data_IF_191826417265
#
_entry.id   IF_191826417265
#
_cell.length_a   1.000
_cell.length_b   1.000
_cell.length_c   1.000
_cell.angle_alpha   90.00
_cell.angle_beta   90.00
_cell.angle_gamma   90.00
#
_symmetry.space_group_name_H-M   'P 1'
#
loop_
_entity.id
_entity.type
_entity.pdbx_description
1 polymer ?
#
# COMPACT_ATOMS: atom_id res chain seq x y z
N UNK A 1 -33.47 20.62 4.99
CA UNK A 1 -32.62 21.68 4.12
C UNK A 1 -32.97 21.59 2.42
N UNK A 2 -33.48 22.59 2.35
CA UNK A 2 -34.37 22.68 1.16
C UNK A 2 -33.80 22.54 -0.45
N UNK A 3 -33.74 21.49 -0.79
CA UNK A 3 -32.93 21.29 -2.47
C UNK A 3 -34.45 22.36 -3.53
N UNK A 4 -33.56 23.50 -3.75
CA UNK A 4 -34.73 24.92 -4.95
C UNK A 4 -33.89 24.13 -6.36
N UNK A 5 -34.52 23.61 -7.31
CA UNK A 5 -34.57 23.19 -8.47
C UNK A 5 -35.18 24.58 -9.56
N UNK A 6 -33.64 25.27 -9.95
CA UNK A 6 -34.56 26.07 -11.05
C UNK A 6 -34.11 25.86 -12.51
N UNK A 7 -34.79 25.48 -13.30
CA UNK A 7 -35.06 25.48 -14.37
C UNK A 7 -36.10 26.76 -15.11
N UNK A 8 -35.13 27.82 -15.42
CA UNK A 8 -35.38 28.70 -16.73
C UNK A 8 -35.15 28.76 -18.08
N UNK A 9 -36.05 28.21 -18.48
CA UNK A 9 -35.80 28.18 -19.92
C UNK A 9 -35.21 29.48 -20.88
N UNK A 10 -34.46 28.76 -22.19
CA UNK A 10 -34.01 29.40 -23.07
C UNK A 10 -33.97 30.67 -23.07
N UNK A 11 -33.31 32.07 -22.82
CA UNK A 11 -32.89 33.10 -23.73
C UNK A 11 -31.89 33.36 -25.00
N UNK A 12 -32.28 33.39 -26.19
CA UNK A 12 -31.19 33.33 -27.02
C UNK A 12 -30.19 34.29 -26.73
N UNK A 13 -28.69 34.31 -26.38
CA UNK A 13 -27.66 34.85 -26.74
C UNK A 13 -26.60 33.77 -27.36
N UNK A 14 -26.01 33.97 -28.42
CA UNK A 14 -24.73 33.19 -28.77
C UNK A 14 -23.82 34.10 -28.20
N UNK A 15 -23.89 34.36 -26.99
CA UNK A 15 -22.04 34.61 -26.16
C UNK A 15 -21.94 33.04 -25.78
N UNK A 16 -20.84 32.70 -26.92
CA UNK A 16 -19.77 32.15 -26.34
C UNK A 16 -19.57 31.99 -24.87
N UNK A 17 -19.63 30.78 -23.84
CA UNK A 17 -19.24 31.26 -22.59
C UNK A 17 -17.65 31.06 -23.00
N UNK A 18 -17.34 32.15 -22.51
CA UNK A 18 -15.89 32.60 -22.31
C UNK A 18 -16.02 32.22 -20.40
N UNK A 19 -15.90 30.89 -20.53
CA UNK A 19 -15.40 30.39 -19.19
C UNK A 19 -13.74 30.62 -19.74
N UNK A 20 -13.58 31.41 -19.15
CA UNK A 20 -12.18 32.05 -18.48
C UNK A 20 -11.57 30.91 -17.80
N UNK A 21 -11.39 30.03 -18.00
CA UNK A 21 -10.53 28.83 -17.92
C UNK A 21 -9.26 29.86 -17.56
N UNK A 22 -9.48 30.32 -15.92
CA UNK A 22 -8.43 30.49 -15.91
C UNK A 22 -7.41 29.81 -15.07
N UNK A 23 -6.11 29.61 -16.57
CA UNK A 23 -5.09 28.71 -16.69
C UNK A 23 -4.38 28.87 -15.40
N UNK A 24 -5.01 28.12 -13.70
CA UNK A 24 -3.96 28.08 -13.10
C UNK A 24 -2.80 27.36 -12.98
N UNK A 25 -1.13 28.20 -14.09
CA UNK A 25 -0.13 27.72 -14.43
C UNK A 25 0.34 27.28 -13.13
N UNK A 26 1.05 25.99 -12.63
CA UNK A 26 1.38 25.19 -11.34
C UNK A 26 2.60 25.15 -11.92
N UNK A 27 3.89 25.89 -12.12
CA UNK A 27 5.05 25.44 -12.24
C UNK A 27 5.54 24.68 -11.26
N UNK A 28 5.95 23.72 -10.97
CA UNK A 28 6.99 23.04 -10.47
C UNK A 28 8.06 22.02 -11.15
N UNK A 29 8.62 21.65 -9.91
CA UNK A 29 9.77 20.43 -10.66
C UNK A 29 9.39 18.83 -11.50
N UNK A 30 8.78 18.96 -10.09
CA UNK A 30 7.82 17.17 -10.39
C UNK A 30 6.45 17.42 -10.00
N UNK A 31 5.96 16.65 -10.96
CA UNK A 31 4.27 16.37 -10.88
C UNK A 31 4.13 14.60 -10.58
N UNK A 32 3.67 14.37 -9.76
CA UNK A 32 3.30 13.11 -8.80
C UNK A 32 1.90 12.84 -9.31
N UNK A 33 1.14 11.79 -9.85
CA UNK A 33 0.24 11.29 -10.66
C UNK A 33 -0.20 10.53 -9.37
N UNK A 34 -1.03 10.40 -8.21
CA UNK A 34 -1.96 9.46 -7.35
C UNK A 34 -1.64 9.96 -6.28
N UNK A 35 -1.91 10.31 -5.20
CA UNK A 35 -2.19 10.31 -3.82
C UNK A 35 -2.13 8.91 -2.97
N UNK A 36 -1.26 8.16 -3.33
CA UNK A 36 -1.41 6.67 -3.02
C UNK A 36 0.29 7.34 -1.84
N UNK A 37 -0.31 5.97 -1.10
CA UNK A 37 1.23 5.40 -0.37
C UNK A 37 2.26 5.94 -1.13
N UNK A 38 2.65 5.30 -2.25
CA UNK A 38 3.91 5.50 -2.73
C UNK A 38 4.03 6.98 -3.27
N UNK A 39 2.36 7.41 -3.89
CA UNK A 39 2.92 8.52 -4.37
C UNK A 39 3.66 9.73 -3.28
N UNK A 40 3.11 9.56 -2.33
CA UNK A 40 3.01 10.44 -1.00
C UNK A 40 4.31 10.41 -0.24
N UNK A 41 4.73 9.02 -0.48
CA UNK A 41 5.71 8.77 -0.16
C UNK A 41 7.32 9.35 -0.58
N UNK A 42 6.90 9.34 -2.27
CA UNK A 42 7.67 9.96 -3.31
C UNK A 42 8.09 11.90 -3.41
N UNK A 43 6.91 11.99 -3.11
CA UNK A 43 6.50 13.64 -3.29
C UNK A 43 6.98 14.46 -1.49
N UNK A 44 7.13 13.73 -0.39
CA UNK A 44 8.05 14.06 0.42
C UNK A 44 9.49 13.93 0.51
N UNK A 45 9.99 12.98 -0.06
CA UNK A 45 11.40 12.40 -0.78
C UNK A 45 11.88 13.62 -1.73
N UNK A 46 11.30 14.05 -2.10
CA UNK A 46 11.54 15.28 -3.39
C UNK A 46 11.75 16.79 -2.80
N UNK A 47 10.58 16.83 -2.09
CA UNK A 47 9.87 18.07 -1.33
C UNK A 47 11.17 18.32 -0.19
N UNK A 48 12.15 16.82 0.15
CA UNK A 48 12.78 17.33 1.18
C UNK A 48 14.61 17.08 0.18
N UNK A 49 14.28 16.98 -0.94
CA UNK A 49 15.10 17.35 -1.95
C UNK A 49 15.73 18.34 -2.19
N UNK A 50 14.71 19.42 -1.71
CA UNK A 50 14.11 20.79 -2.28
C UNK A 50 13.35 20.85 -3.81
N UNK A 51 12.60 19.87 -4.40
CA UNK A 51 12.02 20.47 -5.68
C UNK A 51 10.39 20.97 -5.00
N UNK A 52 10.05 21.33 -6.37
CA UNK A 52 8.87 21.71 -5.55
C UNK A 52 7.73 20.92 -6.66
N UNK A 53 6.78 20.37 -5.80
CA UNK A 53 6.08 19.00 -6.25
C UNK A 53 4.52 19.69 -6.27
N UNK A 54 3.37 19.32 -7.07
CA UNK A 54 2.47 18.94 -7.14
C UNK A 54 2.13 17.36 -7.24
N UNK A 55 0.85 17.06 -6.13
CA UNK A 55 0.42 15.73 -6.45
C UNK A 55 -1.04 15.93 -6.65
N UNK A 56 -1.39 15.16 -7.84
CA UNK A 56 -2.61 15.07 -8.56
C UNK A 56 -3.20 13.75 -8.63
N UNK A 57 -4.29 13.70 -7.41
CA UNK A 57 -5.45 12.60 -6.90
C UNK A 57 -6.44 12.71 -7.83
N UNK A 58 -7.30 11.51 -8.05
CA UNK A 58 -8.53 11.78 -8.75
C UNK A 58 -9.56 11.52 -8.11
N UNK A 59 -8.98 11.09 -6.83
CA UNK A 59 -10.16 10.83 -5.64
C UNK A 59 -10.18 12.15 -4.78
N UNK A 60 -11.04 12.66 -3.87
CA UNK A 60 -11.38 13.92 -3.53
C UNK A 60 -10.91 13.59 -1.67
N UNK A 61 -9.71 11.95 -1.40
CA UNK A 61 -9.12 11.96 -0.78
C UNK A 61 -7.57 11.22 -1.10
N UNK A 62 -6.92 11.68 -0.58
CA UNK A 62 -5.11 10.49 -0.35
C UNK A 62 -6.08 9.51 0.41
N UNK A 63 -4.70 8.26 0.04
CA UNK A 63 -4.51 7.29 0.42
C UNK A 63 -4.17 5.99 -0.28
N UNK A 64 -4.96 5.78 -1.48
CA UNK A 64 -4.94 4.92 -2.19
C UNK A 64 -5.68 3.59 -1.53
N UNK A 65 -4.85 2.88 -1.57
CA UNK A 65 -5.00 1.39 -0.88
C UNK A 65 -5.03 1.54 0.77
N UNK A 66 -4.68 2.41 1.54
CA UNK A 66 -4.63 2.89 2.70
C UNK A 66 -6.00 3.90 2.79
N UNK A 67 -6.93 3.59 2.75
CA UNK A 67 -7.79 4.38 3.08
C UNK A 67 -8.73 4.18 4.15
N UNK A 68 -9.04 5.37 4.79
CA UNK A 68 -9.69 5.62 5.98
C UNK A 68 -11.34 6.31 5.89
N UNK A 69 -12.41 5.25 6.35
CA UNK A 69 -13.72 5.31 6.32
C UNK A 69 -14.32 6.29 7.70
N UNK A 70 -14.64 7.58 7.33
CA UNK A 70 -15.42 8.50 8.19
C UNK A 70 -16.96 8.04 8.58
N UNK A 71 -17.20 7.47 9.25
CA UNK A 71 -18.81 7.24 9.74
C UNK A 71 -18.97 8.46 9.63
N UNK A 72 -20.70 8.88 9.17
CA UNK A 72 -21.35 10.25 9.04
C UNK A 72 -21.92 10.46 10.00
N UNK A 73 -22.54 9.51 10.72
CA UNK A 73 -23.48 9.44 12.15
C UNK A 73 -22.16 9.07 13.32
N UNK A 74 -21.17 8.65 13.40
CA UNK A 74 -20.48 8.68 14.99
C UNK A 74 -19.66 9.41 14.52
N UNK A 75 -18.84 9.98 13.63
CA UNK A 75 -18.07 10.40 13.17
C UNK A 75 -16.59 9.83 13.18
N UNK A 76 -16.79 8.34 13.64
CA UNK A 76 -15.73 7.78 14.52
C UNK A 76 -14.77 7.41 12.90
N UNK A 77 -13.52 7.43 12.53
CA UNK A 77 -12.38 7.30 11.89
C UNK A 77 -11.94 5.15 11.59
N UNK A 78 -12.60 4.87 10.91
CA UNK A 78 -12.38 3.34 10.68
C UNK A 78 -11.14 2.78 9.57
N UNK A 79 -10.22 2.61 9.65
CA UNK A 79 -9.06 1.69 8.64
C UNK A 79 -10.10 0.84 7.97
N UNK A 80 -9.99 0.81 6.46
CA UNK A 80 -10.41 0.02 5.41
C UNK A 80 -9.47 -0.36 4.62
N UNK A 81 -8.22 0.00 4.54
CA UNK A 81 -6.96 -0.21 3.37
C UNK A 81 -6.12 -0.96 4.16
N UNK A 82 -4.92 -0.86 4.53
CA UNK A 82 -3.82 -1.21 4.80
C UNK A 82 -3.77 -1.94 6.35
N UNK A 83 -3.69 -3.08 6.98
CA UNK A 83 -3.42 -3.46 8.14
C UNK A 83 -2.30 -3.69 9.19
N UNK A 84 -1.63 -3.86 8.53
CA UNK A 84 -0.23 -4.43 8.85
C UNK A 84 0.64 -3.28 8.24
N UNK A 85 1.60 -2.91 8.81
CA UNK A 85 2.95 -2.04 8.50
C UNK A 85 4.10 -3.24 8.72
N UNK A 86 5.23 -3.25 7.85
CA UNK A 86 6.25 -4.28 8.20
C UNK A 86 7.45 -3.39 9.32
N UNK A 87 7.95 -3.75 10.25
CA UNK A 87 8.66 -4.13 11.52
C UNK A 87 10.18 -3.30 11.19
N UNK A 88 9.97 -2.51 10.14
CA UNK A 88 11.52 -1.73 9.58
C UNK A 88 11.92 -0.30 10.08
N UNK A 89 12.89 0.03 9.90
CA UNK A 89 13.48 1.05 10.31
C UNK A 89 13.43 2.50 9.50
N UNK A 90 12.98 1.63 7.82
CA UNK A 90 12.31 2.61 6.93
C UNK A 90 11.17 3.36 7.37
N UNK A 91 10.44 1.91 7.67
CA UNK A 91 8.91 2.58 8.25
C UNK A 91 8.66 3.38 9.26
N UNK A 92 9.31 3.20 10.37
CA UNK A 92 9.09 3.59 11.38
C UNK A 92 10.36 4.97 11.38
N UNK A 93 10.63 5.62 10.48
CA UNK A 93 11.40 6.29 9.88
C UNK A 93 10.52 7.64 9.19
N UNK A 94 9.81 7.00 8.25
CA UNK A 94 8.71 7.62 7.42
C UNK A 94 7.74 7.94 8.23
N UNK A 95 6.96 7.16 8.93
CA UNK A 95 5.65 7.40 10.34
C UNK A 95 6.15 8.35 10.98
N UNK A 96 7.38 8.07 11.73
CA UNK A 96 8.03 8.98 13.29
C UNK A 96 7.97 10.78 12.42
N UNK A 97 8.37 11.16 10.85
CA UNK A 97 8.50 12.38 10.27
C UNK A 97 7.13 12.56 10.02
N UNK A 98 5.88 11.70 10.05
CA UNK A 98 4.42 12.36 9.64
C UNK A 98 3.66 12.49 10.84
N UNK A 99 4.60 12.32 12.14
CA UNK A 99 3.98 12.45 13.24
C UNK A 99 3.13 11.23 13.73
N UNK A 100 3.26 10.58 13.31
CA UNK A 100 2.01 9.21 13.57
C UNK A 100 2.70 7.83 14.95
N UNK A 101 1.79 7.83 15.78
CA UNK A 101 2.48 7.28 17.06
C UNK A 101 2.05 5.80 16.20
N UNK A 102 3.02 5.04 16.62
CA UNK A 102 2.94 3.19 16.23
C UNK A 102 2.82 2.41 17.22
N UNK A 103 2.31 1.26 16.99
CA UNK A 103 1.58 0.19 18.18
C UNK A 103 2.25 -0.95 17.17
N UNK A 104 2.83 -1.55 18.15
CA UNK A 104 3.47 -3.14 17.68
C UNK A 104 2.59 -4.18 17.91
N UNK A 105 1.82 -5.21 17.39
CA UNK A 105 1.15 -5.77 17.30
C UNK A 105 1.64 -7.36 16.98
N UNK A 106 1.44 -8.54 17.45
CA UNK A 106 1.62 -9.87 16.58
C UNK A 106 0.58 -10.56 16.10
N UNK A 107 0.39 -10.51 14.56
CA UNK A 107 -0.82 -10.80 13.94
C UNK A 107 -0.82 -12.15 13.85
N UNK A 108 -0.29 -12.90 14.68
CA UNK A 108 -0.58 -14.33 14.86
C UNK A 108 -1.79 -14.62 16.51
N UNK A 109 -1.33 -13.75 17.44
CA UNK A 109 -2.21 -13.49 18.59
C UNK A 109 -4.12 -13.18 17.53
N UNK A 110 -4.22 -14.24 18.47
CA UNK A 110 -5.86 -14.30 17.90
C UNK A 110 -6.88 -13.04 18.06
N UNK A 111 -7.13 -12.06 17.50
CA UNK A 111 -8.04 -11.40 17.29
C UNK A 111 -9.35 -11.88 17.62
N UNK A 112 -10.29 -11.29 18.07
CA UNK A 112 -11.60 -11.49 18.14
C UNK A 112 -12.13 -12.03 16.39
N UNK A 113 -12.94 -12.92 16.24
CA UNK A 113 -13.08 -13.12 14.83
C UNK A 113 -13.77 -11.63 13.84
N UNK A 114 -12.73 -11.80 12.31
CA UNK A 114 -12.98 -10.70 12.14
C UNK A 114 -14.42 -11.27 11.46
N UNK A 115 -15.18 -9.59 11.12
CA UNK A 115 -16.71 -10.25 10.49
C UNK A 115 -16.38 -9.60 8.83
N UNK A 116 -16.70 -10.66 7.84
CA UNK A 116 -16.39 -10.77 6.88
C UNK A 116 -17.54 -10.34 6.20
N UNK A 117 -17.79 -8.80 5.40
CA UNK A 117 -19.38 -8.59 4.87
C UNK A 117 -19.42 -8.55 3.39
N UNK A 118 -20.07 -8.55 2.70
CA UNK A 118 -20.30 -8.11 1.31
C UNK A 118 -20.58 -6.82 1.38
N UNK A 119 -19.65 -5.75 0.45
CA UNK A 119 -19.30 -4.35 0.17
C UNK A 119 -20.46 -4.11 -0.66
N UNK A 120 -20.79 -5.05 -1.42
CA UNK A 120 -21.93 -4.66 -2.91
C UNK A 120 -23.61 -5.03 -1.63
N UNK A 121 -23.63 -5.91 -0.86
CA UNK A 121 -24.85 -6.03 -0.63
C UNK A 121 -25.11 -5.62 0.60
N UNK A 122 -23.74 -5.35 1.89
CA UNK A 122 -24.11 -4.70 2.69
C UNK A 122 -24.34 -5.99 4.03
N UNK A 123 -24.33 -7.11 3.71
CA UNK A 123 -24.72 -8.52 4.74
C UNK A 123 -23.26 -8.86 4.88
N UNK A 124 -23.37 -9.74 6.19
CA UNK A 124 -22.24 -10.27 6.55
C UNK A 124 -22.62 -11.53 5.53
N UNK A 125 -21.11 -12.12 5.26
CA UNK A 125 -20.74 -13.34 4.23
C UNK A 125 -20.64 -14.49 5.47
N UNK A 126 -21.77 -15.41 4.98
CA UNK A 126 -22.11 -16.44 5.59
C UNK A 126 -20.90 -17.32 5.89
N UNK A 127 -20.70 -18.07 7.34
CA UNK A 127 -19.94 -18.76 7.83
C UNK A 127 -19.23 -19.53 6.85
N UNK A 128 -18.61 -20.19 7.00
CA UNK A 128 -17.73 -21.03 6.12
C UNK A 128 -18.33 -22.63 6.63
N UNK A 129 -19.27 -23.42 5.99
CA UNK A 129 -19.45 -24.41 6.13
C UNK A 129 -18.10 -25.09 6.77
N UNK A 130 -18.46 -26.36 7.53
CA UNK A 130 -17.01 -26.91 8.12
C UNK A 130 -16.27 -27.85 6.68
N UNK A 131 -16.63 -28.35 6.12
CA UNK A 131 -16.44 -29.49 4.79
C UNK A 131 -15.47 -28.26 3.61
N UNK A 132 -16.22 -27.18 3.45
CA UNK A 132 -15.60 -26.02 2.70
C UNK A 132 -14.52 -25.64 3.38
N UNK A 133 -14.07 -25.67 4.68
CA UNK A 133 -13.30 -24.88 5.28
C UNK A 133 -11.74 -25.78 5.31
N UNK A 134 -12.28 -27.30 5.52
CA UNK A 134 -10.51 -27.99 5.57
C UNK A 134 -10.58 -27.96 4.17
N UNK A 135 -11.64 -28.52 3.01
CA UNK A 135 -10.92 -28.50 1.29
C UNK A 135 -10.35 -26.98 1.04
N UNK A 136 -10.55 -25.52 1.46
CA UNK A 136 -9.93 -24.38 1.66
C UNK A 136 -8.60 -24.57 1.92
N UNK A 137 -8.68 -24.74 3.25
CA UNK A 137 -7.20 -24.97 3.62
C UNK A 137 -6.34 -26.15 2.61
N UNK A 138 -6.69 -27.09 2.34
CA UNK A 138 -6.21 -28.35 1.78
C UNK A 138 -5.68 -27.75 0.75
N UNK A 139 -6.16 -26.68 -0.19
CA UNK A 139 -6.03 -26.23 -1.32
C UNK A 139 -4.99 -24.99 -1.53
N UNK A 140 -4.94 -24.27 -0.14
CA UNK A 140 -4.09 -23.12 0.12
C UNK A 140 -2.83 -23.91 0.69
N UNK A 141 -2.66 -24.81 1.74
CA UNK A 141 -1.36 -25.56 1.57
C UNK A 141 -0.71 -26.36 0.09
N UNK A 142 -1.63 -26.74 -0.45
CA UNK A 142 -1.17 -27.80 -1.67
C UNK A 142 -0.36 -26.49 -3.07
N UNK A 143 -1.42 -25.19 -2.65
CA UNK A 143 -1.18 -23.99 -3.24
C UNK A 143 0.21 -23.52 -2.76
N UNK A 144 0.16 -23.43 -1.31
CA UNK A 144 1.67 -22.66 -1.38
C UNK A 144 2.85 -23.77 -1.44
N UNK A 145 2.88 -25.08 -1.72
CA UNK A 145 3.74 -25.83 -1.36
C UNK A 145 3.98 -25.82 -2.96
N UNK A 146 3.33 -25.82 -3.80
CA UNK A 146 3.37 -25.55 -5.63
C UNK A 146 3.90 -24.63 -5.72
N UNK A 147 3.73 -23.02 -4.97
CA UNK A 147 4.12 -22.15 -5.54
C UNK A 147 5.58 -21.81 -4.72
N UNK A 148 6.14 -22.53 -3.82
CA UNK A 148 7.17 -22.50 -3.07
C UNK A 148 8.01 -23.66 -3.79
N UNK A 149 7.68 -24.76 -4.55
CA UNK A 149 8.40 -25.84 -5.14
C UNK A 149 8.90 -25.00 -6.55
N UNK A 150 8.00 -24.17 -7.42
CA UNK A 150 8.08 -24.10 -8.84
C UNK A 150 8.26 -22.93 -8.98
N UNK A 151 7.78 -21.91 -8.22
CA UNK A 151 7.81 -20.10 -7.90
C UNK A 151 9.00 -19.65 -7.31
N UNK A 152 9.11 -20.11 -6.10
CA UNK A 152 10.53 -19.64 -5.00
C UNK A 152 11.93 -19.95 -5.83
N UNK A 153 11.81 -21.53 -6.07
CA UNK A 153 12.79 -21.95 -7.21
C UNK A 153 13.73 -21.58 -8.33
N UNK A 154 12.38 -20.83 -8.91
CA UNK A 154 12.76 -19.94 -10.10
C UNK A 154 13.31 -18.42 -10.00
N UNK A 155 12.61 -17.90 -9.10
CA UNK A 155 13.46 -16.62 -8.26
C UNK A 155 14.60 -16.85 -7.72
N UNK A 156 14.76 -17.72 -7.47
CA UNK A 156 16.46 -17.87 -6.47
C UNK A 156 17.24 -18.31 -7.66
N UNK A 157 17.06 -18.62 -9.08
CA UNK A 157 17.97 -18.32 -9.79
C UNK A 157 18.50 -17.71 -10.73
N UNK A 158 17.27 -16.55 -10.22
CA UNK A 158 17.30 -15.66 -11.41
C UNK A 158 18.19 -14.39 -10.80
N UNK A 159 17.65 -14.18 -9.35
CA UNK A 159 18.23 -13.02 -8.61
C UNK A 159 20.10 -13.82 -8.14
N UNK A 160 20.96 -13.59 -8.77
CA UNK A 160 22.38 -14.45 -8.28
C UNK A 160 22.50 -13.71 -6.92
N UNK A 161 21.90 -14.23 -6.30
CA UNK A 161 21.96 -14.47 -5.03
C UNK A 161 23.46 -15.93 -4.47
N UNK A 162 24.15 -14.67 -3.98
CA UNK A 162 25.54 -15.36 -3.18
C UNK A 162 26.17 -16.93 -3.75
N UNK A 163 27.00 -17.19 -4.74
CA UNK A 163 27.48 -18.51 -4.72
C UNK A 163 28.23 -18.78 -3.00
N UNK A 164 27.45 -19.53 -2.65
CA UNK A 164 27.21 -20.22 -1.18
C UNK A 164 28.91 -21.09 -1.54
N UNK A 165 29.97 -20.54 -1.31
CA UNK A 165 31.33 -21.41 -1.14
C UNK A 165 31.19 -22.24 0.44
N UNK A 166 31.14 -23.31 0.15
CA UNK A 166 31.57 -24.34 0.57
C UNK A 166 33.36 -24.70 1.54
N UNK A 167 33.84 -23.96 2.22
CA UNK A 167 34.81 -24.08 2.89
C UNK A 167 35.13 -25.01 3.30
N UNK A 168 36.45 -25.83 3.74
CA UNK A 168 36.43 -27.32 4.05
C UNK A 168 36.62 -27.01 5.53
N UNK A 169 36.90 -27.38 6.50
CA UNK A 169 36.28 -27.83 7.83
C UNK A 169 38.26 -27.04 8.04
N UNK A 170 38.52 -26.28 9.27
CA UNK A 170 39.30 -26.77 10.06
C UNK A 170 38.45 -26.20 11.57
N UNK A 171 38.53 -27.38 12.46
CA UNK A 171 37.78 -27.15 13.38
C UNK A 171 36.32 -27.09 13.91
N UNK A 172 35.77 -27.52 14.90
CA UNK A 172 34.36 -28.41 15.14
C UNK A 172 33.71 -26.91 15.37
N UNK A 173 33.31 -26.05 14.63
CA UNK A 173 32.44 -25.02 14.40
C UNK A 173 32.35 -24.44 13.34
N UNK A 174 31.16 -24.45 12.69
CA UNK A 174 30.61 -23.82 11.59
C UNK A 174 29.87 -22.13 11.45
N UNK A 175 30.95 -21.82 11.03
CA UNK A 175 30.38 -20.52 10.57
C UNK A 175 30.11 -20.62 9.56
N UNK A 176 28.81 -19.45 9.74
CA UNK A 176 28.00 -18.81 8.03
C UNK A 176 27.88 -17.32 8.25
N UNK A 177 28.08 -17.19 7.31
CA UNK A 177 28.32 -16.22 6.43
C UNK A 177 28.02 -15.49 5.14
N UNK A 178 27.10 -14.36 4.96
CA UNK A 178 26.75 -13.76 3.68
C UNK A 178 27.11 -12.82 3.21
N UNK A 179 27.73 -13.32 1.98
CA UNK A 179 28.75 -12.27 1.26
C UNK A 179 27.72 -11.36 0.41
N UNK A 180 28.01 -9.82 1.00
CA UNK A 180 26.81 -9.30 0.27
C UNK A 180 27.42 -8.85 -1.21
N UNK A 181 27.16 -8.90 -2.54
CA UNK A 181 27.96 -8.11 -3.93
C UNK A 181 28.10 -7.26 -4.24
N UNK A 182 28.69 -6.07 -3.61
CA UNK A 182 29.54 -4.84 -3.99
C UNK A 182 30.60 -4.43 -2.48
N UNK A 183 31.83 -4.68 -3.00
CA UNK A 183 32.70 -3.78 -2.07
C UNK A 183 34.20 -3.67 -3.45
N UNK A 184 34.68 -3.42 -4.22
CA UNK A 184 35.81 -3.20 -5.08
C UNK A 184 36.89 -3.08 -4.03
N UNK A 185 38.12 -3.94 -4.60
CA UNK A 185 39.13 -4.08 -3.74
C UNK A 185 39.99 -2.60 -4.00
N UNK A 186 40.23 -2.28 -2.45
CA UNK A 186 41.18 -1.18 -2.90
C UNK A 186 42.42 -2.13 -1.88
N UNK A 187 43.73 -1.90 -2.76
CA UNK A 187 44.94 -2.21 -2.58
C UNK A 187 45.36 -3.55 -1.35
#
# INVERSE_FOLDING_TARGET
>A
MKFCTYVFALASCLSTPNVLAIAHNVHVDVAVIGGGSSGIHAAINLKDAGATVVVIEKKSQIGGHAETYVNPKTKVPANIGVVLFENTKTVQKYLSRLGVAVAKHNPFKATPSTQMYDFSLGVPVPAENRSEAVATKRAITAAMQTYSQNILSKYCQKVGLARLVRLTTYGSTLHWYIRSPASPLLA
#
